data_IF_946197394011
#
_entry.id   IF_946197394011
#
_cell.length_a   1.000
_cell.length_b   1.000
_cell.length_c   1.000
_cell.angle_alpha   90.00
_cell.angle_beta   90.00
_cell.angle_gamma   90.00
#
_symmetry.space_group_name_H-M   'P 1'
#
loop_
_entity.id
_entity.type
_entity.pdbx_description
1 polymer ?
#
# COMPACT_ATOMS: atom_id res chain seq x y z
N UNK A 1 -0.63 -31.69 1.23
CA UNK A 1 -1.17 -30.86 1.39
C UNK A 1 -1.71 -30.39 2.54
N UNK A 2 -2.44 -30.81 4.24
CA UNK A 2 -2.11 -30.07 4.91
C UNK A 2 -1.07 -29.37 5.99
N UNK A 3 -0.31 -29.79 6.38
CA UNK A 3 0.84 -28.55 6.28
C UNK A 3 1.29 -27.72 5.89
N UNK A 4 0.95 -27.46 4.67
CA UNK A 4 1.09 -25.96 3.85
C UNK A 4 -0.09 -24.87 4.28
N UNK A 5 -1.33 -25.77 3.72
CA UNK A 5 -2.54 -25.27 4.40
C UNK A 5 -2.75 -24.51 6.16
N UNK A 6 -1.71 -25.38 6.99
CA UNK A 6 -1.76 -25.25 8.58
C UNK A 6 -0.46 -23.65 8.43
N UNK A 7 0.77 -23.49 7.47
CA UNK A 7 1.25 -22.90 7.52
C UNK A 7 0.90 -21.69 7.32
N UNK A 8 -0.30 -21.65 5.69
CA UNK A 8 -0.16 -20.60 5.44
C UNK A 8 -2.00 -20.32 5.84
N UNK A 9 -2.46 -19.61 7.00
CA UNK A 9 -3.79 -19.33 6.74
C UNK A 9 -4.18 -18.16 5.52
N UNK A 10 -5.19 -18.88 5.03
CA UNK A 10 -6.14 -17.91 4.17
C UNK A 10 -6.80 -16.86 4.61
N UNK A 11 -5.88 -15.28 4.21
CA UNK A 11 -6.71 -14.22 4.01
C UNK A 11 -8.09 -13.98 3.57
N UNK A 12 -8.79 -12.93 3.97
CA UNK A 12 -9.99 -12.98 3.51
C UNK A 12 -10.04 -12.00 2.05
N UNK A 13 -11.13 -12.62 1.16
CA UNK A 13 -10.72 -12.12 -0.41
C UNK A 13 -11.05 -10.41 -0.14
N UNK A 14 -10.00 -9.57 -1.01
CA UNK A 14 -10.24 -8.41 -1.12
C UNK A 14 -10.96 -7.75 -2.86
N UNK A 15 -11.17 -6.93 -2.67
CA UNK A 15 -12.10 -6.55 -4.41
C UNK A 15 -10.69 -6.15 -5.35
N UNK A 16 -9.61 -5.57 -3.97
CA UNK A 16 -9.08 -4.99 -5.56
C UNK A 16 -8.28 -6.12 -6.00
N UNK A 17 -8.15 -7.20 -5.56
CA UNK A 17 -7.32 -8.60 -5.98
C UNK A 17 -7.38 -8.27 -8.05
N UNK A 18 -8.19 -8.17 -7.93
CA UNK A 18 -8.00 -8.07 -9.80
C UNK A 18 -7.62 -7.14 -10.39
N UNK A 19 -7.76 -5.85 -9.45
CA UNK A 19 -7.19 -4.92 -10.00
C UNK A 19 -5.66 -4.87 -9.79
N UNK A 20 -4.49 -5.32 -8.89
CA UNK A 20 -3.51 -5.88 -8.64
C UNK A 20 -2.72 -6.67 -9.79
N UNK A 21 -3.80 -8.32 -9.58
CA UNK A 21 -3.16 -8.88 -10.66
C UNK A 21 -3.97 -9.21 -11.70
N UNK A 22 -4.01 -8.91 -12.78
CA UNK A 22 -3.99 -8.67 -14.34
C UNK A 22 -3.18 -9.55 -15.11
N UNK A 23 -3.59 -10.44 -16.53
CA UNK A 23 -2.75 -10.62 -17.40
C UNK A 23 -1.69 -10.28 -17.79
N UNK A 24 -1.71 -8.70 -17.91
CA UNK A 24 -1.01 -8.10 -18.39
C UNK A 24 -0.31 -6.92 -17.59
N UNK A 25 -0.33 -6.88 -16.24
CA UNK A 25 0.15 -6.47 -15.02
C UNK A 25 1.53 -6.22 -15.42
N UNK A 26 2.02 -4.83 -15.60
CA UNK A 26 3.23 -4.95 -15.21
C UNK A 26 4.27 -4.90 -14.22
N UNK A 27 4.73 -6.38 -13.35
CA UNK A 27 5.51 -6.65 -12.27
C UNK A 27 5.69 -5.68 -11.22
N UNK A 28 6.41 -4.99 -11.42
CA UNK A 28 6.95 -3.90 -10.73
C UNK A 28 5.98 -2.59 -10.51
N UNK A 29 4.72 -2.54 -11.44
CA UNK A 29 3.33 -1.75 -10.86
C UNK A 29 2.46 -2.40 -9.84
N UNK A 30 2.05 -3.66 -10.52
CA UNK A 30 1.78 -4.53 -9.72
C UNK A 30 2.10 -4.64 -7.93
N UNK A 31 3.11 -4.76 -7.89
CA UNK A 31 3.94 -4.82 -6.76
C UNK A 31 3.65 -3.16 -5.74
N UNK A 32 4.13 -2.70 -6.71
CA UNK A 32 3.76 -1.12 -5.70
C UNK A 32 1.87 -0.71 -5.07
N UNK A 33 1.30 -1.07 -6.63
CA UNK A 33 -0.31 -0.94 -6.17
C UNK A 33 -0.51 -2.05 -4.98
N UNK A 34 -0.14 -3.28 -4.72
CA UNK A 34 -0.27 -4.00 -3.74
C UNK A 34 0.22 -3.04 -2.77
N UNK A 35 0.96 -2.62 -3.00
CA UNK A 35 1.63 -2.18 -1.55
C UNK A 35 1.25 -1.10 -0.99
N UNK A 36 0.67 0.05 -1.98
CA UNK A 36 -0.86 0.86 -1.44
C UNK A 36 -1.76 0.49 -1.26
N UNK A 37 -2.64 -0.31 -1.71
CA UNK A 37 -3.64 -1.43 -1.19
C UNK A 37 -3.54 -1.76 0.17
N UNK A 38 -2.46 -1.97 0.35
CA UNK A 38 -2.09 -2.56 2.36
C UNK A 38 -1.61 -1.29 2.93
N UNK A 39 -1.78 0.03 2.99
CA UNK A 39 -1.35 0.82 3.58
C UNK A 39 -0.22 1.00 3.97
N UNK A 40 0.68 0.10 2.89
CA UNK A 40 2.04 0.04 3.36
C UNK A 40 3.66 0.70 2.63
N UNK A 41 3.16 1.78 2.20
CA UNK A 41 3.72 2.91 1.13
C UNK A 41 4.32 3.52 2.20
N UNK A 42 5.70 3.91 2.31
CA UNK A 42 6.58 4.88 2.92
C UNK A 42 6.14 6.70 2.68
N UNK A 43 5.08 7.13 3.11
CA UNK A 43 4.09 8.02 3.01
C UNK A 43 4.81 8.45 4.36
N UNK A 44 4.99 10.14 4.17
CA UNK A 44 5.74 10.96 5.32
C UNK A 44 4.35 10.91 6.54
N UNK A 45 3.46 10.80 6.04
CA UNK A 45 2.57 10.52 7.14
C UNK A 45 2.36 9.34 8.01
N UNK A 46 2.78 8.43 7.73
CA UNK A 46 3.73 7.21 8.36
C UNK A 46 4.64 7.34 8.79
N UNK A 47 5.83 8.04 8.66
CA UNK A 47 7.47 8.88 9.05
C UNK A 47 7.05 9.57 9.88
N UNK A 48 5.95 10.45 9.89
CA UNK A 48 5.93 11.50 11.22
C UNK A 48 5.01 10.75 12.31
N UNK A 49 5.01 9.46 12.32
CA UNK A 49 4.35 8.49 13.28
C UNK A 49 5.68 7.93 14.30
N UNK A 50 6.33 8.04 13.48
CA UNK A 50 8.00 7.16 14.43
C UNK A 50 8.79 8.77 15.00
N UNK A 51 8.62 9.84 13.31
CA UNK A 51 9.39 10.66 14.24
C UNK A 51 8.79 12.39 13.95
N UNK A 52 7.83 12.43 14.83
CA UNK A 52 7.46 13.61 14.84
C UNK A 52 8.06 15.37 14.50
N UNK A 53 9.36 15.18 14.36
CA UNK A 53 9.99 15.91 13.69
C UNK A 53 9.77 16.19 12.03
N UNK A 54 8.99 14.83 11.50
CA UNK A 54 9.08 15.38 10.03
C UNK A 54 7.53 15.53 9.69
N UNK A 55 7.65 16.89 8.98
CA UNK A 55 6.60 17.46 8.35
C UNK A 55 5.61 16.37 7.40
N UNK A 56 4.40 16.04 8.08
CA UNK A 56 3.43 14.87 6.92
C UNK A 56 3.13 15.58 5.46
N UNK A 57 3.59 16.82 5.26
CA UNK A 57 3.13 17.54 4.40
C UNK A 57 3.45 17.27 2.95
N UNK A 58 2.42 17.24 2.36
CA UNK A 58 2.50 16.66 0.63
C UNK A 58 3.85 17.09 -0.11
N UNK A 59 4.90 16.87 -0.64
CA UNK A 59 5.38 17.43 -1.38
C UNK A 59 5.23 17.96 -2.63
N UNK A 60 3.73 17.19 -3.07
CA UNK A 60 3.66 17.81 -4.39
C UNK A 60 2.65 19.15 -4.45
N UNK A 61 1.96 19.14 -3.50
CA UNK A 61 0.81 19.71 -3.33
C UNK A 61 0.77 20.95 -2.24
N UNK A 62 1.65 21.02 -1.31
CA UNK A 62 2.10 21.61 -0.18
C UNK A 62 1.38 21.76 0.79
N UNK A 63 -0.21 21.55 0.32
CA UNK A 63 -1.41 22.04 1.37
C UNK A 63 -2.11 20.95 2.29
N UNK A 64 -1.97 19.36 1.61
CA UNK A 64 -2.63 18.37 2.31
C UNK A 64 -1.36 17.56 3.10
N UNK A 65 -2.09 16.83 3.59
CA UNK A 65 -0.40 15.64 4.51
C UNK A 65 -0.79 14.51 3.34
N UNK A 66 0.94 14.35 3.03
CA UNK A 66 1.00 13.00 2.56
C UNK A 66 0.59 11.68 2.59
N UNK A 67 -0.60 11.36 2.47
CA UNK A 67 -1.76 10.08 2.77
C UNK A 67 -1.69 9.45 1.22
N UNK A 68 -1.97 7.85 1.71
CA UNK A 68 -2.50 6.96 0.22
C UNK A 68 -3.37 7.72 -0.74
N UNK A 69 -4.09 7.94 0.16
CA UNK A 69 -5.50 8.43 -0.77
C UNK A 69 -5.44 10.04 -1.60
N UNK A 70 -4.26 10.72 -1.13
CA UNK A 70 -3.93 11.95 -1.51
C UNK A 70 -3.30 12.03 -2.86
N UNK A 71 -2.58 10.57 -2.88
CA UNK A 71 -1.60 10.37 -4.31
C UNK A 71 -2.21 9.35 -5.24
N UNK A 72 -2.61 8.66 -4.62
CA UNK A 72 -3.24 7.47 -5.24
C UNK A 72 -4.63 7.13 -5.49
N UNK A 73 -5.66 7.40 -4.36
CA UNK A 73 -7.07 7.03 -4.25
C UNK A 73 -7.93 8.21 -4.22
#
# INVERSE_FOLDING_TARGET
KKTWNFLRPSAPKVNWKKVVWFKFAVPKHAFQFWICNLDRLPLKTRMALWNPAIDPSCSLCGQSAETRDHLFL
#
